data_IF_159521278119
#
_entry.id   IF_159521278119
#
_cell.length_a   1.000
_cell.length_b   1.000
_cell.length_c   1.000
_cell.angle_alpha   90.00
_cell.angle_beta   90.00
_cell.angle_gamma   90.00
#
_symmetry.space_group_name_H-M   'P 1'
#
loop_
_entity.id
_entity.type
_entity.pdbx_description
1 polymer ?
#
# COMPACT_ATOMS: atom_id res chain seq x y z
N UNK A 1 -25.33 3.20 6.35
CA UNK A 1 -24.40 2.50 5.49
C UNK A 1 -23.35 2.83 6.01
N UNK A 2 -22.36 2.49 6.64
CA UNK A 2 -21.04 2.95 6.91
C UNK A 2 -20.39 2.94 5.15
N UNK A 3 -19.80 3.91 4.71
CA UNK A 3 -19.09 3.68 3.72
C UNK A 3 -18.17 3.09 3.97
N UNK A 4 -17.64 2.20 3.31
CA UNK A 4 -16.05 1.59 2.76
C UNK A 4 -15.12 2.71 2.67
N UNK A 5 -13.70 3.21 3.92
CA UNK A 5 -12.90 3.94 3.64
C UNK A 5 -12.48 3.85 2.45
N UNK A 6 -12.01 4.66 1.29
CA UNK A 6 -11.17 4.70 0.71
C UNK A 6 -10.48 6.17 0.38
N UNK A 7 -9.71 5.66 -0.69
CA UNK A 7 -8.51 7.36 -1.09
C UNK A 7 -9.24 7.22 -2.58
N UNK A 8 -8.99 8.66 -2.80
CA UNK A 8 -9.45 9.22 -4.46
C UNK A 8 -8.43 8.43 -5.05
N UNK A 9 -8.57 7.47 -6.47
CA UNK A 9 -8.14 7.50 -7.56
C UNK A 9 -6.69 8.04 -7.87
N UNK A 10 -5.44 8.19 -7.16
CA UNK A 10 -4.56 8.82 -7.50
C UNK A 10 -3.13 7.97 -8.57
N UNK A 11 -3.44 7.00 -8.02
CA UNK A 11 -2.55 5.94 -8.99
C UNK A 11 -2.55 5.92 -10.44
N UNK A 12 -1.42 5.46 -11.57
CA UNK A 12 -1.43 5.71 -12.60
C UNK A 12 -2.72 4.25 -12.94
N UNK A 13 -3.91 4.61 -13.93
CA UNK A 13 -4.35 4.07 -15.05
C UNK A 13 -3.81 2.29 -15.06
N UNK A 14 -2.16 2.86 -15.75
CA UNK A 14 -2.32 1.17 -15.68
C UNK A 14 -1.68 0.44 -14.32
N UNK A 15 -1.73 1.23 -13.28
CA UNK A 15 -1.74 0.17 -12.02
C UNK A 15 -3.01 -0.62 -11.73
N UNK A 16 -2.19 -1.83 -11.13
CA UNK A 16 -2.48 -3.60 -11.38
C UNK A 16 -3.69 -3.13 -9.35
N UNK A 17 -4.75 -3.44 -9.52
CA UNK A 17 -5.81 -3.73 -8.84
C UNK A 17 -6.62 -4.99 -8.66
N UNK A 18 -7.38 -5.23 -7.43
CA UNK A 18 -7.99 -6.00 -6.72
C UNK A 18 -9.52 -6.07 -6.45
N UNK A 19 -10.46 -6.14 -6.45
CA UNK A 19 -11.81 -5.79 -6.03
C UNK A 19 -11.60 -6.70 -4.94
N UNK A 20 -12.33 -6.19 -3.88
CA UNK A 20 -12.85 -6.85 -3.09
C UNK A 20 -13.22 -8.04 -2.85
N UNK A 21 -13.89 -8.52 -3.27
CA UNK A 21 -14.18 -10.25 -3.80
C UNK A 21 -13.05 -10.71 -3.67
N UNK A 22 -12.09 -10.68 -4.67
CA UNK A 22 -11.19 -11.22 -5.03
C UNK A 22 -9.48 -10.59 -3.79
N UNK A 23 -9.62 -9.74 -3.23
CA UNK A 23 -8.77 -9.65 -1.87
C UNK A 23 -9.39 -10.97 -0.58
N UNK A 24 -10.66 -11.22 -0.75
CA UNK A 24 -11.32 -11.80 0.21
C UNK A 24 -11.36 -13.40 0.16
N UNK A 25 -11.12 -13.80 -1.31
CA UNK A 25 -10.75 -14.87 -1.70
C UNK A 25 -9.31 -15.54 -1.71
N UNK A 26 -8.42 -14.16 -2.43
CA UNK A 26 -7.01 -14.62 -1.66
C UNK A 26 -6.84 -14.76 -0.43
N UNK A 27 -7.15 -14.18 0.04
CA UNK A 27 -6.76 -14.39 1.55
C UNK A 27 -7.49 -15.31 2.74
N UNK A 28 -8.72 -16.35 1.83
CA UNK A 28 -8.95 -17.06 2.57
C UNK A 28 -9.98 -16.49 3.79
N UNK A 29 -10.95 -15.42 3.67
CA UNK A 29 -11.92 -14.78 4.12
C UNK A 29 -12.86 -14.04 3.59
N UNK A 30 -13.74 -13.77 4.58
CA UNK A 30 -14.97 -13.19 4.03
C UNK A 30 -14.60 -11.64 3.61
N UNK A 31 -15.83 -11.29 2.56
CA UNK A 31 -15.58 -9.82 1.93
C UNK A 31 -15.67 -9.17 3.21
N UNK A 32 -16.57 -9.60 4.38
CA UNK A 32 -16.64 -8.47 5.60
C UNK A 32 -15.59 -8.02 6.15
N UNK A 33 -14.52 -9.44 6.55
CA UNK A 33 -12.93 -8.97 7.28
C UNK A 33 -12.37 -8.27 6.40
N UNK A 34 -12.17 -8.04 5.18
CA UNK A 34 -11.66 -7.07 4.01
C UNK A 34 -12.25 -5.91 4.40
N UNK A 35 -13.63 -5.92 4.13
CA UNK A 35 -14.02 -3.95 4.94
C UNK A 35 -13.04 -4.04 6.32
N UNK A 36 -13.18 -4.86 7.29
CA UNK A 36 -12.91 -4.48 8.43
C UNK A 36 -11.64 -4.19 8.37
N UNK A 37 -10.56 -4.73 7.83
CA UNK A 37 -9.09 -4.62 7.45
C UNK A 37 -8.78 -3.18 6.71
N UNK A 38 -9.99 -2.53 5.84
CA UNK A 38 -9.87 -1.03 5.68
C UNK A 38 -10.49 0.05 6.75
N UNK A 39 -11.37 -0.39 7.38
CA UNK A 39 -11.25 0.17 8.85
C UNK A 39 -10.40 0.42 9.90
N UNK A 40 -9.77 -0.76 10.11
CA UNK A 40 -8.92 -1.08 10.86
C UNK A 40 -7.09 -0.46 10.50
N UNK A 41 -7.14 0.10 9.38
CA UNK A 41 -6.35 0.75 8.93
C UNK A 41 -5.16 0.11 8.28
N UNK A 42 -5.47 -1.58 8.51
CA UNK A 42 -4.65 -2.28 7.90
C UNK A 42 -4.12 -2.30 6.67
N UNK A 43 -5.26 -1.89 6.04
CA UNK A 43 -5.19 -1.84 4.76
C UNK A 43 -5.59 -0.54 3.88
N UNK A 44 -5.42 -0.22 2.65
CA UNK A 44 -5.94 1.12 2.12
C UNK A 44 -6.19 0.23 0.63
N UNK A 45 -8.07 1.28 0.63
CA UNK A 45 -8.54 1.11 -0.59
C UNK A 45 -8.47 2.05 -1.58
N UNK A 46 -9.13 1.99 -2.81
CA UNK A 46 -9.33 3.30 -3.74
C UNK A 46 -10.24 3.59 -4.38
N UNK A 47 -11.06 4.38 -4.90
CA UNK A 47 -11.96 4.39 -5.42
C UNK A 47 -11.62 4.57 -6.70
N UNK A 48 -11.71 3.86 -7.40
CA UNK A 48 -11.67 3.48 -9.06
C UNK A 48 -13.27 3.37 -9.87
N UNK A 49 -13.17 3.98 -11.14
CA UNK A 49 -14.33 4.11 -11.21
C UNK A 49 -15.72 3.70 -11.04
N UNK A 50 -16.08 4.22 -9.41
CA UNK A 50 -17.04 4.30 -9.16
C UNK A 50 -17.60 2.87 -7.72
N UNK A 51 -16.06 2.01 -7.69
CA UNK A 51 -16.08 0.42 -7.48
C UNK A 51 -14.76 1.43 -5.84
N UNK A 52 -14.79 0.09 -4.83
CA UNK A 52 -13.30 0.14 -3.82
C UNK A 52 -12.51 -0.37 -4.06
N UNK A 53 -11.36 -0.96 -4.80
CA UNK A 53 -10.10 -1.45 -5.33
C UNK A 53 -9.00 -1.80 -4.80
N UNK A 54 -8.07 -2.21 -4.22
CA UNK A 54 -7.03 -2.66 -3.18
C UNK A 54 -5.56 -2.82 -4.46
N UNK A 55 -4.59 -1.85 -4.35
CA UNK A 55 -3.79 -2.04 -4.76
C UNK A 55 -2.57 -3.25 -5.01
N UNK A 56 -2.57 -4.42 -6.46
CA UNK A 56 -2.22 -5.54 -5.98
C UNK A 56 -1.14 -5.96 -5.20
N UNK A 57 -0.16 -4.79 -5.35
CA UNK A 57 1.10 -4.65 -4.53
C UNK A 57 1.42 -4.74 -3.21
N UNK A 58 0.31 -4.40 -2.86
CA UNK A 58 -0.05 -4.69 -1.27
C UNK A 58 0.21 -6.19 -0.13
N UNK A 59 -0.39 -7.00 -1.40
CA UNK A 59 0.20 -8.65 -1.35
C UNK A 59 1.41 -8.89 -2.13
N UNK A 60 1.88 -9.97 -0.96
CA UNK A 60 2.73 -10.76 -1.48
C UNK A 60 2.43 -11.89 -2.34
N UNK A 61 3.70 -12.65 -2.94
CA UNK A 61 3.69 -13.49 -4.04
C UNK A 61 2.91 -14.96 -3.30
N UNK A 62 2.49 -14.57 -2.13
CA UNK A 62 1.54 -16.13 -1.24
C UNK A 62 0.33 -15.74 -0.71
N UNK A 63 -0.25 -14.42 -1.36
CA UNK A 63 -1.18 -14.04 -1.13
C UNK A 63 -1.65 -12.97 0.08
N UNK A 64 -0.81 -12.89 0.81
CA UNK A 64 -0.79 -12.23 2.23
C UNK A 64 -0.77 -10.36 2.11
N UNK A 65 -0.83 -9.98 3.36
CA UNK A 65 -0.39 -8.42 3.04
C UNK A 65 0.85 -8.42 3.32
N UNK A 66 1.60 -7.34 2.82
CA UNK A 66 2.89 -7.32 2.75
C UNK A 66 3.02 -7.09 4.26
N UNK A 67 3.97 -7.65 5.56
CA UNK A 67 3.91 -7.71 7.00
C UNK A 67 4.36 -5.79 7.33
N UNK A 68 4.89 -5.55 6.62
CA UNK A 68 5.54 -3.49 6.58
C UNK A 68 4.47 -3.15 6.47
N UNK A 69 2.84 -3.14 6.05
CA UNK A 69 2.10 -2.19 5.34
C UNK A 69 1.35 -1.61 6.67
N UNK A 70 0.97 -2.63 7.20
CA UNK A 70 -0.16 -2.20 8.04
C UNK A 70 0.86 -0.90 9.40
N UNK A 71 2.24 -1.14 9.55
CA UNK A 71 3.12 -0.40 10.53
C UNK A 71 3.28 1.18 9.85
N UNK A 72 3.49 0.73 8.67
CA UNK A 72 3.78 2.41 7.74
C UNK A 72 2.27 2.62 7.38
N UNK A 73 1.14 2.06 7.62
CA UNK A 73 -0.20 2.85 7.27
C UNK A 73 -0.45 3.81 8.78
N UNK A 74 0.11 2.94 9.76
CA UNK A 74 -0.08 3.52 11.24
C UNK A 74 0.98 4.71 11.54
N UNK A 75 2.08 4.93 10.88
CA UNK A 75 3.24 5.71 11.12
C UNK A 75 2.61 7.05 10.55
N UNK A 76 2.22 6.74 8.92
CA UNK A 76 1.92 7.84 8.14
C UNK A 76 0.88 8.34 8.70
N UNK A 77 -0.17 7.72 9.24
CA UNK A 77 -1.54 8.27 9.81
C UNK A 77 -1.01 9.42 11.32
N UNK A 78 -0.22 8.89 11.91
CA UNK A 78 0.14 9.27 13.36
C UNK A 78 1.07 10.87 12.94
N UNK A 79 1.56 11.01 11.56
CA UNK A 79 2.04 11.98 10.96
C UNK A 79 1.13 12.67 10.15
N UNK A 80 -0.26 12.54 10.66
CA UNK A 80 -1.33 13.39 10.18
C UNK A 80 -1.64 13.20 8.86
N UNK A 81 -1.45 12.28 8.12
CA UNK A 81 -1.32 11.91 6.56
C UNK A 81 -2.85 11.27 6.43
N UNK A 82 -3.96 11.90 5.73
CA UNK A 82 -4.79 10.74 4.95
C UNK A 82 -4.33 10.07 3.82
N UNK A 83 -5.14 8.96 4.06
CA UNK A 83 -5.80 7.80 3.03
C UNK A 83 -4.97 7.94 1.45
N UNK A 84 -5.01 9.21 0.87
CA UNK A 84 -5.32 9.87 -0.75
C UNK A 84 -3.52 10.24 -0.54
N UNK A 85 -3.38 10.87 0.38
CA UNK A 85 -2.08 11.38 0.39
C UNK A 85 -1.14 10.08 0.81
N UNK A 86 -1.50 9.35 1.35
CA UNK A 86 -0.78 8.40 1.53
C UNK A 86 -0.52 7.63 -0.02
N UNK A 87 -1.89 6.84 -0.01
CA UNK A 87 -1.51 6.45 -1.76
C UNK A 87 -0.66 7.16 -2.75
N UNK A 88 -0.95 8.19 -2.82
CA UNK A 88 -0.06 9.54 -3.50
C UNK A 88 1.47 9.31 -3.28
N UNK A 89 1.88 9.03 -2.18
CA UNK A 89 2.89 9.13 -1.40
C UNK A 89 3.87 7.48 -1.87
N UNK A 90 3.54 6.44 -1.29
CA UNK A 90 3.96 5.43 -1.90
C UNK A 90 3.85 4.66 -3.33
N UNK A 91 2.87 5.61 -4.51
CA UNK A 91 3.02 5.07 -5.57
C UNK A 91 3.80 6.90 -6.45
N UNK A 92 4.45 7.43 -5.96
CA UNK A 92 5.42 8.28 -6.00
C UNK A 92 6.53 8.16 -6.10
N UNK A 93 7.45 8.28 -7.30
CA UNK A 93 8.60 7.81 -7.59
C UNK A 93 9.77 8.84 -6.45
N UNK A 94 10.56 8.43 -5.77
CA UNK A 94 11.33 8.90 -5.10
C UNK A 94 12.81 8.98 -5.56
N UNK A 95 13.44 10.38 -6.06
CA UNK A 95 14.62 10.13 -6.97
C UNK A 95 15.86 9.96 -5.72
N UNK A 96 16.02 9.99 -4.30
CA UNK A 96 16.89 9.63 -3.52
C UNK A 96 16.11 7.96 -2.52
N UNK A 97 15.43 8.06 -3.01
CA UNK A 97 15.25 6.31 -3.02
C UNK A 97 15.81 5.11 -4.10
N UNK A 98 16.50 4.28 -3.77
CA UNK A 98 17.06 3.03 -4.22
C UNK A 98 16.84 2.11 -3.91
N UNK A 99 16.37 1.50 -4.95
CA UNK A 99 16.10 0.10 -4.21
C UNK A 99 16.83 -1.33 -5.27
N UNK A 100 17.51 -2.30 -4.40
CA UNK A 100 17.84 -3.45 -5.06
C UNK A 100 16.62 -4.54 -5.28
N UNK A 101 17.05 -5.32 -6.05
CA UNK A 101 15.87 -6.38 -6.28
C UNK A 101 16.72 -7.95 -5.73
N UNK A 102 15.70 -8.15 -5.19
CA UNK A 102 17.01 -9.86 -4.70
C UNK A 102 17.44 -10.50 -5.87
N UNK A 103 18.74 -11.06 -5.23
CA UNK A 103 19.38 -11.76 -6.61
C UNK A 103 19.96 -11.18 -7.45
N UNK A 104 19.50 -10.07 -7.32
CA UNK A 104 20.50 -9.25 -8.77
C UNK A 104 21.09 -7.79 -8.37
N UNK A 105 21.88 -7.43 -8.74
CA UNK A 105 22.98 -6.52 -8.58
C UNK A 105 22.76 -5.37 -9.47
N UNK A 106 21.42 -5.46 -9.97
CA UNK A 106 20.80 -4.09 -10.48
C UNK A 106 19.86 -3.27 -9.24
N UNK A 107 20.28 -1.91 -10.04
CA UNK A 107 19.30 -0.96 -8.80
C UNK A 107 18.38 -0.27 -9.47
N UNK A 108 17.16 -0.11 -9.12
CA UNK A 108 16.23 0.95 -9.44
C UNK A 108 16.49 1.99 -8.61
N UNK A 109 17.27 2.80 -9.09
CA UNK A 109 16.99 4.76 -8.94
C UNK A 109 15.55 4.96 -8.89
N UNK A 110 15.34 6.38 -8.18
CA UNK A 110 13.80 7.06 -8.45
C UNK A 110 13.20 5.77 -8.27
N UNK A 111 13.01 4.75 -7.07
CA UNK A 111 11.90 3.80 -6.84
C UNK A 111 10.86 4.56 -6.03
N UNK A 112 9.75 4.02 -6.21
CA UNK A 112 8.52 4.13 -5.26
C UNK A 112 8.66 3.45 -4.18
N UNK A 113 8.32 3.99 -3.25
CA UNK A 113 8.00 3.50 -1.70
C UNK A 113 7.54 2.34 -1.75
N UNK A 114 6.50 1.63 -2.04
CA UNK A 114 5.70 0.90 -2.59
C UNK A 114 6.56 -0.16 -3.07
N UNK A 115 7.27 0.01 -4.18
CA UNK A 115 8.26 -0.82 -4.88
C UNK A 115 9.34 -2.09 -3.45
N UNK A 116 9.88 -1.07 -2.91
CA UNK A 116 10.88 -1.19 -1.70
C UNK A 116 10.04 -2.24 -0.33
N UNK A 117 8.31 -2.38 -0.12
CA UNK A 117 7.68 -2.96 0.62
C UNK A 117 8.07 -4.59 0.88
N UNK A 118 8.04 -4.90 -0.51
CA UNK A 118 8.49 -6.56 -0.86
C UNK A 118 9.52 -6.68 -0.39
N UNK A 119 10.49 -6.12 -0.18
CA UNK A 119 12.59 -6.58 0.22
C UNK A 119 12.71 -6.46 1.68
N UNK A 120 13.57 -6.36 1.90
CA UNK A 120 14.28 -6.22 3.32
C UNK A 120 14.12 -4.26 3.27
N UNK A 121 13.87 -3.46 2.30
CA UNK A 121 13.99 -2.38 2.02
C UNK A 121 13.17 -1.67 2.63
N UNK A 122 12.16 -2.35 3.08
CA UNK A 122 10.77 -1.70 3.58
C UNK A 122 10.79 -1.16 5.16
N UNK A 123 12.32 -1.47 5.32
CA UNK A 123 12.56 -0.78 6.64
C UNK A 123 13.04 0.77 6.59
N UNK A 124 13.29 1.22 5.13
CA UNK A 124 13.78 2.20 5.15
C UNK A 124 13.05 3.56 4.52
N UNK A 125 11.50 2.70 3.95
CA UNK A 125 10.41 3.41 3.75
C UNK A 125 9.73 3.42 4.58
N UNK A 126 9.92 2.66 5.72
CA UNK A 126 9.19 3.28 7.28
C UNK A 126 9.75 4.16 8.33
N UNK A 127 11.44 4.15 7.95
CA UNK A 127 12.31 5.51 8.54
C UNK A 127 11.61 6.68 7.82
N UNK A 128 11.60 6.99 6.98
CA UNK A 128 11.20 7.63 5.83
C UNK A 128 10.16 8.43 6.25
N UNK A 129 9.01 7.52 6.84
CA UNK A 129 7.66 7.87 7.18
C UNK A 129 7.79 8.51 8.50
N UNK A 130 8.74 7.76 9.38
CA UNK A 130 8.69 8.63 10.75
C UNK A 130 9.36 9.86 10.61
N UNK A 131 10.04 9.95 9.57
CA UNK A 131 10.93 11.12 9.47
C UNK A 131 9.99 12.21 9.27
N UNK A 132 8.82 12.16 8.03
CA UNK A 132 8.08 13.06 8.09
C UNK A 132 6.87 12.97 9.01
N UNK A 133 7.02 12.02 9.81
CA UNK A 133 5.62 12.72 10.99
C UNK A 133 6.30 13.84 12.20
N UNK A 134 7.74 14.08 11.82
CA UNK A 134 7.91 14.55 13.00
C UNK A 134 8.91 15.99 12.50
#
# INVERSE_FOLDING_TARGET
>A
MSSIPAAEDVLDPAEDVYDLPTVAEMLGVAVTKVHQQLRDGHLIGVRRHGAVVVPKIFFDATGHVVKALPGLLVVLRDGGYHDTEIVRWLFTPDASLTIRRDGTTDALANARPVDALHSHQAREVVRRAQAMAY
#
